data_IF_979301732112
#
_entry.id   IF_979301732112
#
_cell.length_a   1.000
_cell.length_b   1.000
_cell.length_c   1.000
_cell.angle_alpha   90.00
_cell.angle_beta   90.00
_cell.angle_gamma   90.00
#
_symmetry.space_group_name_H-M   'P 1'
#
loop_
_entity.id
_entity.type
_entity.pdbx_description
1 polymer ?
#
# COMPACT_ATOMS: atom_id res chain seq x y z
N UNK A 1 22.58 -7.54 4.83
CA UNK A 1 21.01 -7.67 5.60
C UNK A 1 20.39 -8.64 4.61
N UNK A 2 20.09 -9.83 5.47
CA UNK A 2 18.81 -11.23 5.10
C UNK A 2 17.37 -9.92 5.11
N UNK A 3 17.32 -10.45 3.24
CA UNK A 3 15.49 -10.48 3.69
C UNK A 3 14.82 -11.78 4.24
N UNK A 4 13.81 -11.38 4.75
CA UNK A 4 12.94 -12.56 5.02
C UNK A 4 12.17 -13.03 3.46
N UNK A 5 12.00 -13.92 3.40
CA UNK A 5 10.86 -14.80 2.61
C UNK A 5 9.35 -14.56 2.65
N UNK A 6 9.09 -14.25 1.99
CA UNK A 6 7.20 -13.47 2.22
C UNK A 6 7.10 -15.59 2.29
N UNK A 7 6.14 -15.03 3.02
CA UNK A 7 5.09 -16.39 3.56
C UNK A 7 4.04 -16.26 2.11
N UNK A 8 3.81 -17.89 2.11
CA UNK A 8 3.02 -17.95 0.99
C UNK A 8 1.26 -16.86 1.15
N UNK A 9 1.05 -16.64 2.42
CA UNK A 9 -0.39 -15.90 2.37
C UNK A 9 0.57 -14.68 1.76
N UNK A 10 1.17 -13.84 2.08
CA UNK A 10 2.27 -12.18 1.32
C UNK A 10 2.54 -12.73 0.22
N UNK A 11 2.57 -13.65 -0.52
CA UNK A 11 3.04 -13.73 -1.82
C UNK A 11 1.36 -13.68 -2.62
N UNK A 12 0.12 -14.56 -2.11
CA UNK A 12 -0.76 -14.69 -2.35
C UNK A 12 -1.45 -13.04 -2.65
N UNK A 13 -1.79 -12.78 -1.22
CA UNK A 13 -2.18 -11.41 -1.77
C UNK A 13 -1.75 -10.61 -2.39
N UNK A 14 -0.10 -10.41 -2.34
CA UNK A 14 0.80 -9.64 -3.57
C UNK A 14 0.02 -9.72 -4.99
N UNK A 15 0.31 -11.28 -5.46
CA UNK A 15 -0.74 -11.06 -6.73
C UNK A 15 -1.94 -11.09 -6.58
N UNK A 16 -2.59 -11.20 -5.61
CA UNK A 16 -3.85 -10.81 -5.96
C UNK A 16 -3.84 -9.23 -6.14
N UNK A 17 -3.40 -7.96 -5.07
CA UNK A 17 -3.16 -6.68 -5.42
C UNK A 17 -2.57 -6.94 -6.99
N UNK A 18 -2.01 -7.15 -7.29
CA UNK A 18 -0.85 -6.76 -8.94
C UNK A 18 -2.52 -7.21 -9.87
N UNK A 19 -2.84 -8.43 -9.67
CA UNK A 19 -4.10 -8.70 -10.56
C UNK A 19 -5.34 -7.64 -10.39
N UNK A 20 -5.83 -6.72 -9.40
CA UNK A 20 -6.52 -6.16 -9.17
C UNK A 20 -6.00 -4.99 -9.61
N UNK A 21 -5.01 -4.79 -9.62
CA UNK A 21 -4.30 -3.37 -10.10
C UNK A 21 -4.59 -2.88 -11.90
N UNK A 22 -3.84 -4.25 -12.07
CA UNK A 22 -3.92 -4.51 -13.39
C UNK A 22 -5.06 -4.64 -14.06
N UNK A 23 -6.01 -4.65 -13.77
CA UNK A 23 -7.65 -4.94 -14.12
C UNK A 23 -8.07 -3.23 -14.36
N UNK A 24 -7.73 -2.81 -13.00
CA UNK A 24 -7.92 -1.42 -12.80
C UNK A 24 -7.74 -0.58 -13.57
N UNK A 25 -6.55 -0.31 -13.81
CA UNK A 25 -5.65 0.06 -14.72
C UNK A 25 -6.46 -0.19 -16.42
N UNK A 26 -6.46 -1.45 -16.39
CA UNK A 26 -6.79 -1.66 -17.87
C UNK A 26 -8.21 -1.37 -18.15
N UNK A 27 -8.85 -0.76 -17.23
CA UNK A 27 -10.54 -0.49 -17.33
C UNK A 27 -10.58 0.94 -17.33
N UNK A 28 -9.82 1.69 -16.46
CA UNK A 28 -9.75 3.23 -16.50
C UNK A 28 -9.01 3.68 -17.28
N UNK A 29 -7.74 2.96 -17.31
CA UNK A 29 -7.06 3.99 -18.07
C UNK A 29 -5.98 5.08 -17.20
N UNK A 30 -4.82 5.77 -18.07
CA UNK A 30 -4.33 6.43 -17.12
C UNK A 30 -5.02 7.87 -16.83
N UNK A 31 -4.62 9.09 -16.12
CA UNK A 31 -5.45 10.20 -15.95
C UNK A 31 -6.39 10.25 -14.79
N UNK A 32 -6.96 9.44 -14.26
CA UNK A 32 -7.88 9.90 -13.21
C UNK A 32 -7.01 10.21 -11.74
N UNK A 33 -7.78 10.68 -10.74
CA UNK A 33 -7.49 10.72 -9.82
C UNK A 33 -7.05 10.09 -9.20
N UNK A 34 -6.14 9.77 -7.65
CA UNK A 34 -5.57 8.98 -6.84
C UNK A 34 -6.56 8.16 -6.24
N UNK A 35 -7.47 8.89 -5.71
CA UNK A 35 -8.19 8.36 -5.44
C UNK A 35 -9.48 7.32 -5.82
N UNK A 36 -9.83 7.52 -6.73
CA UNK A 36 -10.32 6.73 -7.68
C UNK A 36 -9.36 5.45 -8.06
N UNK A 37 -8.03 5.44 -8.76
CA UNK A 37 -7.76 4.36 -8.46
C UNK A 37 -7.93 3.28 -7.11
N UNK A 38 -7.50 4.15 -6.06
CA UNK A 38 -7.47 3.35 -4.74
C UNK A 38 -9.00 2.86 -4.23
N UNK A 39 -9.66 3.42 -4.93
CA UNK A 39 -11.04 3.13 -4.49
C UNK A 39 -12.05 1.40 -5.13
N UNK A 40 -11.26 1.79 -6.45
CA UNK A 40 -11.73 1.16 -7.37
C UNK A 40 -10.92 -0.54 -6.85
N UNK A 41 -9.75 -0.28 -6.34
CA UNK A 41 -8.42 -1.02 -6.23
C UNK A 41 -8.93 -1.98 -5.11
N UNK A 42 -9.75 -1.20 -3.99
CA UNK A 42 -10.30 -1.53 -2.58
C UNK A 42 -11.53 -2.26 -3.10
N UNK A 43 -12.75 -2.01 -3.94
CA UNK A 43 -13.26 -3.08 -4.51
C UNK A 43 -13.39 -4.19 -4.87
N UNK A 44 -12.35 -4.31 -6.06
CA UNK A 44 -11.24 -5.40 -6.38
C UNK A 44 -11.56 -6.41 -5.57
N UNK A 45 -10.35 -5.82 -4.70
CA UNK A 45 -9.86 -6.51 -3.29
C UNK A 45 -10.47 -7.17 -2.72
N UNK A 46 -11.60 -6.91 -2.17
CA UNK A 46 -12.66 -7.15 -1.18
C UNK A 46 -13.81 -8.08 -1.52
N UNK A 47 -13.86 -7.85 -3.32
CA UNK A 47 -15.26 -8.80 -4.00
C UNK A 47 -14.04 -9.99 -4.03
N UNK A 48 -12.91 -9.99 -4.23
CA UNK A 48 -11.69 -11.47 -3.94
C UNK A 48 -12.13 -11.55 -2.96
N UNK A 49 -12.30 -11.39 -1.88
CA UNK A 49 -12.65 -12.23 -0.10
C UNK A 49 -11.32 -11.34 0.34
N UNK A 50 -10.85 -10.19 0.39
CA UNK A 50 -9.34 -10.13 1.02
C UNK A 50 -10.20 -8.74 2.09
N UNK A 51 -9.34 -8.62 2.88
CA UNK A 51 -10.01 -7.44 3.97
C UNK A 51 -9.18 -6.25 3.50
N UNK A 52 -9.78 -5.24 3.45
CA UNK A 52 -8.59 -3.71 2.86
C UNK A 52 -9.03 -2.64 3.87
N UNK A 53 -8.13 -1.92 4.60
CA UNK A 53 -8.79 -0.44 5.29
C UNK A 53 -7.65 0.47 4.62
N UNK A 54 -8.75 1.37 4.28
CA UNK A 54 -8.16 2.33 3.57
C UNK A 54 -7.76 3.63 4.34
N UNK A 55 -6.70 4.36 4.09
CA UNK A 55 -6.34 5.69 4.93
C UNK A 55 -5.72 5.38 6.10
N UNK A 56 -4.88 4.78 6.35
CA UNK A 56 -4.99 3.68 7.99
C UNK A 56 -3.50 5.13 8.05
N UNK A 57 -4.08 5.57 9.54
CA UNK A 57 -2.93 6.39 9.71
C UNK A 57 -2.22 5.40 10.98
N UNK A 58 -0.65 5.54 11.24
CA UNK A 58 0.03 5.13 11.76
C UNK A 58 0.93 6.24 12.46
N UNK A 59 0.67 6.38 14.11
CA UNK A 59 1.35 6.76 14.59
C UNK A 59 2.63 6.54 14.82
N UNK A 60 4.10 7.85 15.05
CA UNK A 60 5.11 7.87 14.88
C UNK A 60 5.42 7.79 16.02
N UNK A 61 6.67 7.23 16.86
CA UNK A 61 7.07 7.35 18.15
C UNK A 61 8.47 7.74 18.07
N UNK A 62 8.53 9.21 18.87
CA UNK A 62 10.16 9.19 18.42
C UNK A 62 10.45 9.38 19.98
N UNK A 63 11.62 9.48 20.52
CA UNK A 63 12.39 9.34 21.98
C UNK A 63 10.86 9.87 23.01
N UNK A 64 9.72 8.68 23.33
CA UNK A 64 9.11 8.80 24.07
C UNK A 64 7.88 9.11 23.97
N UNK A 65 8.10 9.96 22.76
CA UNK A 65 6.89 11.14 21.99
C UNK A 65 6.42 10.26 20.93
N UNK A 66 4.57 10.31 21.21
CA UNK A 66 3.51 9.41 20.06
C UNK A 66 3.27 10.78 19.43
N UNK A 67 3.33 10.33 17.90
CA UNK A 67 2.70 11.46 17.24
C UNK A 67 1.70 10.75 16.43
N UNK A 68 0.73 11.87 16.65
CA UNK A 68 -0.58 11.13 16.19
C UNK A 68 -0.41 11.44 14.52
N UNK A 69 0.40 12.34 14.01
CA UNK A 69 0.19 12.57 12.56
C UNK A 69 1.24 12.14 12.08
N UNK A 70 1.49 10.64 12.13
CA UNK A 70 2.06 9.85 11.40
C UNK A 70 2.40 9.66 9.78
N UNK A 71 2.45 8.55 9.33
CA UNK A 71 2.41 7.76 8.28
C UNK A 71 0.52 7.74 7.42
N UNK A 72 0.34 8.14 6.63
CA UNK A 72 -0.99 7.21 6.38
C UNK A 72 -0.81 6.50 5.04
N UNK A 73 -0.97 5.46 5.24
CA UNK A 73 -0.98 4.21 4.22
C UNK A 73 -2.30 4.38 3.14
N UNK A 74 -2.22 3.78 2.24
CA UNK A 74 -3.24 4.65 1.23
C UNK A 74 -4.01 2.66 1.26
N UNK A 75 -3.81 2.00 1.46
CA UNK A 75 -4.39 0.50 1.66
C UNK A 75 -3.57 -0.28 2.33
N UNK A 76 -4.21 -1.09 3.36
CA UNK A 76 -3.43 -2.08 4.79
C UNK A 76 -4.72 -3.29 3.98
N UNK A 77 -3.65 -4.42 3.55
CA UNK A 77 -4.65 -5.35 3.04
C UNK A 77 -4.08 -6.67 3.88
N UNK A 78 -4.97 -7.32 4.69
CA UNK A 78 -5.23 -8.28 5.91
C UNK A 78 -4.27 -8.11 6.93
N UNK A 79 -3.68 -6.84 7.29
CA UNK A 79 -3.16 -6.33 8.25
C UNK A 79 -1.63 -6.60 8.07
N UNK A 80 -1.21 -7.22 6.83
CA UNK A 80 0.09 -7.82 6.39
C UNK A 80 0.85 -6.74 5.25
N UNK A 81 0.13 -5.92 3.88
CA UNK A 81 0.71 -5.81 3.08
C UNK A 81 0.28 -3.84 2.80
N UNK A 82 1.15 -3.59 2.97
CA UNK A 82 0.55 -2.07 2.46
C UNK A 82 0.85 -1.64 0.99
N UNK A 83 -0.34 -0.97 0.37
CA UNK A 83 -0.07 -0.66 -1.12
C UNK A 83 -0.64 0.48 -1.07
N UNK A 84 0.62 1.41 -1.73
CA UNK A 84 0.93 2.80 -1.83
C UNK A 84 0.34 3.04 -3.28
N UNK A 85 -0.85 3.86 -3.44
CA UNK A 85 -1.16 4.04 -4.79
C UNK A 85 -0.68 5.38 -5.46
N UNK A 86 0.03 5.96 -6.36
CA UNK A 86 1.00 6.79 -7.17
C UNK A 86 0.33 7.05 -8.51
N UNK A 87 0.00 8.41 -8.84
CA UNK A 87 0.18 8.85 -9.98
C UNK A 87 1.54 8.59 -10.37
N UNK A 88 1.93 8.27 -11.81
CA UNK A 88 2.91 8.06 -12.64
C UNK A 88 4.35 9.35 -11.95
N UNK A 89 3.56 10.64 -11.98
CA UNK A 89 4.61 11.60 -11.93
C UNK A 89 5.00 12.02 -10.62
N UNK A 90 3.90 11.17 -9.38
CA UNK A 90 4.39 11.75 -7.89
C UNK A 90 5.52 10.94 -7.18
N UNK A 91 5.31 10.06 -8.30
CA UNK A 91 6.57 8.84 -6.96
C UNK A 91 8.18 9.75 -7.28
N UNK A 92 8.31 10.08 -5.75
CA UNK A 92 10.13 10.68 -5.74
C UNK A 92 10.80 9.51 -4.84
N UNK A 93 11.83 9.84 -4.65
CA UNK A 93 12.96 9.29 -3.26
C UNK A 93 12.64 9.85 -1.85
N UNK A 94 12.08 10.41 -2.00
CA UNK A 94 12.02 11.36 -0.63
C UNK A 94 10.65 10.64 -0.24
N UNK A 95 9.68 10.28 -1.05
CA UNK A 95 8.49 9.35 -0.45
C UNK A 95 8.75 7.94 -0.13
N UNK A 96 9.25 7.55 -1.53
CA UNK A 96 9.90 6.10 -1.11
C UNK A 96 11.02 5.60 0.22
N UNK A 97 11.50 6.56 0.77
CA UNK A 97 12.23 6.27 1.68
C UNK A 97 11.63 6.49 2.94
N UNK A 98 10.31 7.31 2.86
CA UNK A 98 9.50 7.48 4.14
C UNK A 98 8.73 5.96 3.84
N UNK A 99 8.14 5.66 3.19
CA UNK A 99 7.43 4.54 3.37
C UNK A 99 8.53 3.24 3.85
N UNK A 100 9.89 2.71 3.05
CA UNK A 100 10.20 1.85 3.21
C UNK A 100 11.00 2.20 4.62
N UNK A 101 10.99 3.39 5.18
CA UNK A 101 11.49 3.30 6.68
C UNK A 101 10.69 2.96 7.68
N UNK A 102 8.75 3.40 7.56
CA UNK A 102 7.98 2.90 7.90
C UNK A 102 7.92 1.13 7.67
N UNK A 103 8.29 1.07 6.64
CA UNK A 103 7.81 -0.60 6.86
C UNK A 103 9.17 -1.23 7.60
N UNK A 104 10.15 -1.16 8.09
CA UNK A 104 10.99 -1.62 9.08
C UNK A 104 10.47 -1.13 10.19
N UNK A 105 10.24 -0.14 10.53
CA UNK A 105 9.27 -0.01 12.11
C UNK A 105 8.56 -0.56 12.60
N UNK A 106 7.52 -1.09 11.27
CA UNK A 106 5.87 -1.93 11.75
C UNK A 106 6.78 -3.27 11.24
N UNK A 107 7.23 -3.75 10.31
CA UNK A 107 7.53 -5.10 9.82
C UNK A 107 6.38 -5.78 8.96
N UNK A 108 5.51 -4.61 8.21
CA UNK A 108 4.68 -4.62 7.36
C UNK A 108 5.68 -4.68 5.69
N UNK A 109 4.83 -5.24 4.89
CA UNK A 109 5.68 -5.48 3.67
C UNK A 109 4.63 -4.36 2.72
N UNK A 110 5.87 -3.57 2.18
CA UNK A 110 4.95 -2.85 1.50
C UNK A 110 4.90 -2.95 -0.45
N UNK A 111 3.91 -2.56 -1.39
CA UNK A 111 3.68 -2.56 -2.51
C UNK A 111 3.48 -1.34 -3.21
N UNK A 112 4.27 -1.25 -4.51
CA UNK A 112 3.81 0.57 -4.34
C UNK A 112 3.34 0.47 -6.44
N UNK A 113 2.21 1.17 -6.37
CA UNK A 113 1.16 0.44 -7.75
C UNK A 113 1.41 1.83 -8.24
N UNK A 114 1.68 2.12 -9.58
CA UNK A 114 1.64 3.39 -10.44
C UNK A 114 0.65 2.82 -11.37
N UNK A 115 -0.57 3.97 -11.42
CA UNK A 115 -1.59 4.03 -12.29
C UNK A 115 -1.40 5.29 -13.25
#
# INVERSE_FOLDING_TARGET
>A
MSYSKLSELEEEIGRAIVNAAFKVHSELGPGLLEKVYEVCLTHELRKAGYGVARQVEIPIQYDGITFEEGLRLDLLVENKVIVETKALDQVNLVWQAQVLSHLKLTGLIGIFNKF
#
